data_IF_111533114427
#
_entry.id   IF_111533114427
#
_cell.length_a   1.000
_cell.length_b   1.000
_cell.length_c   1.000
_cell.angle_alpha   90.00
_cell.angle_beta   90.00
_cell.angle_gamma   90.00
#
_symmetry.space_group_name_H-M   'P 1'
#
loop_
_entity.id
_entity.type
_entity.pdbx_description
1 polymer ?
#
# COMPACT_ATOMS: atom_id res chain seq x y z
N UNK A 1 7.32 -2.54 -7.49
CA UNK A 1 7.16 -3.87 -6.68
C UNK A 1 7.17 -5.42 -7.72
N UNK A 2 7.98 -6.07 -7.09
CA UNK A 2 8.71 -7.17 -7.59
C UNK A 2 7.52 -8.26 -7.57
N UNK A 3 6.73 -9.11 -8.27
CA UNK A 3 5.69 -9.87 -8.33
C UNK A 3 6.47 -11.42 -7.99
N UNK A 4 6.23 -12.16 -8.13
CA UNK A 4 6.43 -13.57 -7.98
C UNK A 4 5.84 -14.18 -9.61
N UNK A 5 6.19 -15.51 -9.89
CA UNK A 5 6.11 -16.35 -10.74
C UNK A 5 4.67 -17.10 -10.20
N UNK A 6 3.71 -16.95 -11.75
CA UNK A 6 2.44 -17.67 -10.76
C UNK A 6 2.25 -19.14 -11.91
N UNK A 7 1.76 -20.43 -11.54
CA UNK A 7 1.49 -21.65 -12.53
C UNK A 7 0.39 -21.03 -13.30
N UNK A 8 -0.33 -21.59 -14.31
CA UNK A 8 -1.66 -21.46 -15.25
C UNK A 8 -2.42 -21.46 -14.42
N UNK A 9 -3.08 -23.01 -13.92
CA UNK A 9 -3.57 -23.13 -12.73
C UNK A 9 -4.05 -21.98 -11.66
N UNK A 10 -3.17 -21.29 -11.29
CA UNK A 10 -3.60 -20.11 -10.06
C UNK A 10 -3.99 -18.93 -10.35
N UNK A 11 -3.51 -18.67 -11.99
CA UNK A 11 -4.22 -17.64 -12.75
C UNK A 11 -5.68 -17.91 -13.11
N UNK A 12 -5.69 -18.90 -13.79
CA UNK A 12 -6.86 -18.88 -13.93
C UNK A 12 -7.94 -18.92 -12.58
N UNK A 13 -7.56 -19.72 -11.58
CA UNK A 13 -8.36 -19.45 -10.32
C UNK A 13 -8.53 -18.25 -9.54
N UNK A 14 -7.34 -17.45 -9.66
CA UNK A 14 -7.30 -15.94 -9.58
C UNK A 14 -8.43 -15.11 -10.57
N UNK A 15 -8.58 -15.37 -11.82
CA UNK A 15 -9.47 -14.87 -12.81
C UNK A 15 -10.39 -15.36 -12.74
N UNK A 16 -11.08 -16.40 -12.26
CA UNK A 16 -12.45 -16.70 -12.14
C UNK A 16 -12.75 -16.58 -10.95
N UNK A 17 -12.45 -15.55 -10.19
CA UNK A 17 -12.63 -15.35 -8.45
C UNK A 17 -13.09 -13.56 -8.57
N UNK A 18 -13.20 -13.35 -10.22
CA UNK A 18 -13.24 -11.91 -10.26
C UNK A 18 -12.73 -10.92 -9.37
N UNK A 19 -11.95 -11.19 -8.88
CA UNK A 19 -11.03 -10.10 -7.83
C UNK A 19 -10.12 -9.27 -8.58
N UNK A 20 -9.18 -9.49 -9.91
CA UNK A 20 -8.63 -8.70 -11.24
C UNK A 20 -8.97 -7.76 -11.34
N UNK A 21 -10.36 -7.62 -11.34
CA UNK A 21 -11.68 -6.79 -12.42
C UNK A 21 -11.41 -5.37 -12.36
N UNK A 22 -11.21 -5.44 -10.80
CA UNK A 22 -11.43 -3.78 -10.21
C UNK A 22 -9.99 -3.63 -10.07
N UNK A 23 -9.05 -4.03 -10.00
CA UNK A 23 -7.79 -3.86 -9.77
C UNK A 23 -7.10 -3.34 -10.85
N UNK A 24 -5.81 -1.84 -11.11
CA UNK A 24 -5.24 -1.54 -12.30
C UNK A 24 -3.98 -2.67 -11.80
N UNK A 25 -3.62 -3.31 -13.34
CA UNK A 25 -2.92 -4.03 -13.34
C UNK A 25 -3.63 -5.62 -13.11
N UNK A 26 -4.17 -5.91 -12.90
CA UNK A 26 -5.19 -7.21 -12.32
C UNK A 26 -4.50 -8.03 -11.27
N UNK A 27 -4.09 -7.23 -10.05
CA UNK A 27 -3.39 -7.54 -8.79
C UNK A 27 -3.84 -6.79 -7.69
N UNK A 28 -3.54 -7.12 -6.69
CA UNK A 28 -3.72 -5.82 -5.46
C UNK A 28 -2.92 -6.50 -4.53
N UNK A 29 -1.89 -5.44 -3.87
CA UNK A 29 -1.32 -6.02 -3.00
C UNK A 29 -1.63 -6.60 -1.33
N UNK A 30 -2.38 -6.07 -1.31
CA UNK A 30 -3.64 -6.49 -0.04
C UNK A 30 -4.09 -7.81 -0.44
N UNK A 31 -4.09 -8.26 -1.58
CA UNK A 31 -4.49 -9.38 -2.09
C UNK A 31 -4.09 -10.95 -1.20
N UNK A 32 -4.15 -11.55 0.05
CA UNK A 32 -3.91 -12.55 0.99
C UNK A 32 -3.85 -14.22 0.55
N UNK A 33 -4.87 -13.95 -0.31
CA UNK A 33 -5.19 -15.42 -0.79
C UNK A 33 -4.52 -15.79 -1.84
N UNK A 34 -4.27 -14.54 -3.10
CA UNK A 34 -3.64 -14.48 -4.13
C UNK A 34 -2.05 -14.37 -3.93
N UNK A 35 -1.77 -13.42 -2.86
CA UNK A 35 -0.10 -13.48 -2.99
C UNK A 35 0.90 -12.78 -3.44
N UNK A 36 0.42 -11.43 -4.44
CA UNK A 36 1.42 -11.50 -5.83
C UNK A 36 2.58 -11.17 -5.52
N UNK A 37 2.76 -10.66 -4.46
CA UNK A 37 3.91 -9.49 -4.18
C UNK A 37 5.28 -9.97 -3.38
N UNK A 38 6.29 -10.51 -3.94
CA UNK A 38 7.19 -11.00 -3.28
C UNK A 38 8.08 -9.75 -2.13
N UNK A 39 8.36 -8.63 -2.96
CA UNK A 39 8.86 -7.69 -2.63
C UNK A 39 8.38 -6.33 -2.80
N UNK A 40 8.88 -5.95 -1.95
CA UNK A 40 8.44 -3.81 -2.70
C UNK A 40 9.20 -3.11 -2.21
N UNK A 41 9.92 -2.15 -2.66
CA UNK A 41 10.49 -1.18 -2.49
C UNK A 41 9.98 0.55 -2.70
N UNK A 42 10.21 1.04 -1.73
CA UNK A 42 9.42 2.66 -1.37
C UNK A 42 8.43 2.37 -0.21
N UNK A 43 6.89 3.18 -0.43
CA UNK A 43 5.72 3.34 0.74
C UNK A 43 4.73 2.21 0.09
N UNK A 44 4.24 0.69 1.07
CA UNK A 44 3.09 0.47 0.50
C UNK A 44 1.66 1.15 0.31
N UNK A 45 1.87 2.17 1.17
CA UNK A 45 0.26 2.74 1.64
C UNK A 45 0.25 3.82 0.23
N UNK A 46 1.30 4.16 -0.90
CA UNK A 46 1.40 4.23 -2.55
C UNK A 46 0.80 3.52 -2.83
N UNK A 47 1.19 2.25 -3.00
CA UNK A 47 0.68 1.42 -3.70
C UNK A 47 -0.81 0.99 -3.51
N UNK A 48 -1.18 1.21 -2.41
CA UNK A 48 -2.74 0.68 -1.92
C UNK A 48 -4.05 2.01 -2.48
N UNK A 49 -2.96 2.69 -2.16
CA UNK A 49 -3.41 3.96 -3.28
C UNK A 49 -3.46 5.68 -2.47
N UNK A 50 -3.11 5.54 -1.35
CA UNK A 50 -2.85 7.33 -0.38
C UNK A 50 -1.60 7.13 0.22
N UNK A 51 -0.71 7.54 -0.33
CA UNK A 51 0.99 7.69 -0.09
C UNK A 51 0.72 8.94 1.11
N UNK A 52 0.52 8.27 2.17
CA UNK A 52 0.39 9.36 3.55
C UNK A 52 1.43 10.00 4.26
N UNK A 53 2.33 9.69 4.58
CA UNK A 53 3.89 10.43 4.22
C UNK A 53 4.11 11.55 3.92
N UNK A 54 4.06 11.15 2.14
CA UNK A 54 4.09 12.41 1.45
C UNK A 54 2.77 13.24 1.02
N UNK A 55 1.93 12.77 1.52
CA UNK A 55 0.76 13.98 1.68
C UNK A 55 0.70 14.75 2.48
N UNK A 56 1.05 13.86 4.35
CA UNK A 56 1.80 15.10 4.99
C UNK A 56 2.94 16.11 5.27
N UNK A 57 3.64 15.51 4.43
CA UNK A 57 5.03 16.64 4.02
C UNK A 57 4.68 17.35 3.07
N UNK A 58 3.41 17.36 2.00
CA UNK A 58 3.53 18.12 0.95
C UNK A 58 2.20 19.32 1.64
N UNK A 59 1.60 18.64 2.48
CA UNK A 59 0.47 19.35 3.29
C UNK A 59 1.01 20.83 4.13
N UNK A 60 2.01 19.84 4.64
CA UNK A 60 3.10 21.22 5.68
C UNK A 60 3.96 22.04 4.53
N UNK A 61 4.39 21.68 3.54
CA UNK A 61 4.96 22.67 2.09
C UNK A 61 4.05 23.57 2.10
N UNK A 62 2.93 23.65 1.38
CA UNK A 62 1.90 24.22 1.54
C UNK A 62 1.30 25.67 2.63
N UNK A 63 1.80 25.14 3.56
CA UNK A 63 1.66 25.92 4.65
C UNK A 63 0.41 25.52 5.53
N UNK A 64 -0.22 24.44 5.22
CA UNK A 64 -1.20 23.53 6.46
C UNK A 64 -0.65 22.47 7.27
N UNK A 65 -0.76 22.68 8.23
CA UNK A 65 -0.50 21.85 9.45
C UNK A 65 -1.25 20.95 9.63
N UNK A 66 -1.18 19.49 8.86
CA UNK A 66 -2.24 18.63 9.40
C UNK A 66 -2.63 18.46 11.16
N UNK A 67 -3.53 18.25 11.65
CA UNK A 67 -3.71 17.80 12.89
C UNK A 67 -4.29 15.73 12.50
N UNK A 68 -3.40 15.10 12.61
CA UNK A 68 -3.84 13.53 13.18
C UNK A 68 -4.73 13.64 13.84
N UNK A 69 -5.48 12.95 14.22
CA UNK A 69 -6.80 12.38 15.43
C UNK A 69 -5.61 11.57 16.38
N UNK A 70 -6.33 11.61 17.48
CA UNK A 70 -5.33 10.73 18.49
C UNK A 70 -5.58 9.31 18.73
N UNK A 71 -6.92 8.64 18.10
CA UNK A 71 -7.11 7.00 17.42
C UNK A 71 -6.71 7.03 16.32
N UNK A 72 -6.39 7.88 15.52
CA UNK A 72 -5.63 7.24 14.16
C UNK A 72 -4.80 5.97 14.05
N UNK A 73 -4.73 5.04 13.64
CA UNK A 73 -4.13 3.76 13.49
C UNK A 73 -3.89 3.72 11.89
N UNK A 74 -2.76 4.15 11.44
CA UNK A 74 -2.25 3.81 10.32
C UNK A 74 -1.71 2.26 10.27
N UNK A 75 -2.66 1.01 9.70
CA UNK A 75 -1.75 0.19 9.29
C UNK A 75 -1.00 -0.05 8.59
N UNK A 76 0.05 -0.83 8.51
CA UNK A 76 1.47 -1.05 7.84
C UNK A 76 2.34 0.01 7.47
N UNK A 77 2.26 1.48 8.09
CA UNK A 77 3.43 2.29 8.14
C UNK A 77 4.75 2.15 8.23
N UNK A 78 5.16 0.83 8.97
CA UNK A 78 6.56 0.13 8.96
C UNK A 78 6.81 -0.27 7.39
N UNK A 79 6.01 -0.54 6.79
CA UNK A 79 5.98 -0.95 4.84
C UNK A 79 6.33 0.16 4.13
N UNK A 80 6.83 1.48 4.66
CA UNK A 80 6.90 2.83 3.94
C UNK A 80 8.70 3.30 4.49
N UNK A 81 9.10 3.15 3.37
CA UNK A 81 10.64 3.99 3.00
C UNK A 81 10.64 5.11 3.58
N UNK A 82 11.18 5.41 4.81
CA UNK A 82 11.49 7.08 5.01
C UNK A 82 10.55 7.86 5.66
N UNK A 83 9.40 6.83 6.28
CA UNK A 83 8.40 6.95 6.39
C UNK A 83 8.45 7.84 8.22
N UNK A 84 8.35 9.03 7.87
CA UNK A 84 8.64 9.69 10.01
C UNK A 84 7.30 10.21 10.63
N UNK A 85 5.70 9.92 9.57
CA UNK A 85 5.15 9.69 10.44
C UNK A 85 4.57 8.67 11.53
N UNK A 86 5.54 7.69 10.95
CA UNK A 86 5.48 6.65 12.04
C UNK A 86 6.58 7.20 13.63
N UNK A 87 7.12 8.25 13.47
CA UNK A 87 8.11 8.69 14.55
C UNK A 87 8.27 9.87 15.01
N UNK A 88 6.75 10.67 14.74
CA UNK A 88 6.31 11.02 15.53
C UNK A 88 5.17 11.05 16.40
N UNK A 89 5.44 11.01 17.75
CA UNK A 89 5.37 10.67 19.12
C UNK A 89 5.57 9.32 19.60
N UNK A 90 6.31 8.66 19.88
CA UNK A 90 6.48 7.71 21.06
C UNK A 90 7.25 8.59 22.15
#
# INVERSE_FOLDING_TARGET
>A
VHVRDFSESEMELYLDSGTPMDRAGAYGVQDMPFNPVTKMDGCYLNVVGLPLCTVVSLMEKVGTVLKLHPRLRVPYFDRCDGCELGCREA
#
